data_IF_321252167044
#
_entry.id   IF_321252167044
#
_cell.length_a   1.000
_cell.length_b   1.000
_cell.length_c   1.000
_cell.angle_alpha   90.00
_cell.angle_beta   90.00
_cell.angle_gamma   90.00
#
_symmetry.space_group_name_H-M   'P 1'
#
loop_
_entity.id
_entity.type
_entity.pdbx_description
1 polymer ?
#
# COMPACT_ATOMS: atom_id res chain seq x y z
N UNK A 1 -5.05 1.02 -1.94
CA UNK A 1 -6.61 1.09 -2.89
C UNK A 1 -6.63 -0.34 -3.41
N UNK A 2 -7.68 -0.89 -2.81
CA UNK A 2 -8.28 -1.98 -2.74
C UNK A 2 -9.06 -2.09 -4.42
N UNK A 3 -8.39 -2.68 -5.07
CA UNK A 3 -9.39 -3.33 -6.58
C UNK A 3 -10.60 -4.40 -5.49
N UNK A 4 -11.75 -3.98 -6.18
CA UNK A 4 -12.97 -5.22 -6.38
C UNK A 4 -12.58 -6.35 -6.29
N UNK A 5 -12.78 -7.48 -5.74
CA UNK A 5 -13.06 -8.84 -6.75
C UNK A 5 -14.39 -9.12 -6.94
N UNK A 6 -15.08 -8.52 -7.89
CA UNK A 6 -16.82 -8.79 -8.29
C UNK A 6 -16.72 -8.50 -9.65
N UNK A 7 -16.17 -8.06 -10.39
CA UNK A 7 -16.62 -7.79 -12.25
C UNK A 7 -15.93 -8.90 -12.82
N UNK A 8 -17.14 -9.85 -13.01
CA UNK A 8 -16.26 -11.07 -14.16
C UNK A 8 -16.49 -10.72 -15.35
N UNK A 9 -15.65 -9.40 -15.65
CA UNK A 9 -14.82 -9.56 -16.62
C UNK A 9 -13.26 -9.37 -16.17
N UNK A 10 -12.44 -10.65 -16.21
CA UNK A 10 -11.00 -11.18 -16.05
C UNK A 10 -10.44 -9.32 -15.62
N UNK A 11 -9.82 -9.95 -14.37
CA UNK A 11 -9.16 -8.71 -13.57
C UNK A 11 -7.90 -8.44 -14.50
N UNK A 12 -7.32 -7.28 -14.90
CA UNK A 12 -6.37 -7.19 -15.73
C UNK A 12 -5.08 -7.56 -14.69
N UNK A 13 -5.49 -7.90 -13.36
CA UNK A 13 -4.54 -8.62 -12.54
C UNK A 13 -4.50 -9.95 -12.48
N UNK A 14 -5.00 -10.48 -13.37
CA UNK A 14 -5.15 -11.98 -12.73
C UNK A 14 -2.90 -12.61 -13.00
N UNK A 15 -2.64 -13.22 -11.58
CA UNK A 15 -1.31 -13.87 -12.08
C UNK A 15 -1.27 -14.41 -13.67
N UNK A 16 -2.12 -14.78 -14.08
CA UNK A 16 -1.68 -15.87 -15.53
C UNK A 16 -1.82 -14.50 -16.19
N UNK A 17 -2.50 -13.16 -16.44
CA UNK A 17 -2.23 -12.27 -17.57
C UNK A 17 -1.02 -11.67 -17.19
N UNK A 18 -0.62 -11.39 -16.10
CA UNK A 18 0.39 -10.64 -15.45
C UNK A 18 2.17 -11.91 -16.01
N UNK A 19 1.82 -13.20 -15.93
CA UNK A 19 2.98 -13.92 -16.73
C UNK A 19 2.72 -13.85 -18.25
N UNK A 20 1.70 -13.86 -18.94
CA UNK A 20 1.54 -13.45 -20.06
C UNK A 20 1.88 -11.85 -20.76
N UNK A 21 2.36 -11.16 -19.49
CA UNK A 21 2.95 -9.81 -20.51
C UNK A 21 4.22 -9.92 -20.53
N UNK A 22 5.36 -10.74 -20.00
CA UNK A 22 6.61 -10.90 -20.09
C UNK A 22 7.00 -10.50 -18.72
N UNK A 23 8.23 -11.10 -18.19
CA UNK A 23 8.98 -10.27 -17.22
C UNK A 23 10.11 -10.14 -17.61
N UNK A 24 10.75 -8.74 -17.87
CA UNK A 24 11.66 -8.42 -18.38
C UNK A 24 12.77 -8.04 -17.46
N UNK A 25 12.80 -8.13 -16.26
CA UNK A 25 13.47 -7.75 -15.36
C UNK A 25 13.07 -8.51 -13.99
N UNK A 26 13.82 -9.40 -12.90
CA UNK A 26 13.32 -10.12 -11.69
C UNK A 26 14.31 -9.33 -10.81
N UNK A 27 14.04 -9.10 -9.47
CA UNK A 27 15.64 -8.88 -8.33
C UNK A 27 14.78 -9.54 -7.23
N UNK A 28 15.65 -10.15 -6.55
CA UNK A 28 15.12 -11.04 -4.87
C UNK A 28 15.88 -9.92 -3.64
N UNK A 29 14.97 -9.27 -2.85
CA UNK A 29 15.57 -9.26 -1.47
C UNK A 29 14.77 -8.79 -0.31
N UNK A 30 15.61 -8.95 0.52
CA UNK A 30 14.62 -9.72 1.90
C UNK A 30 13.64 -10.09 1.73
N UNK A 31 12.90 -11.05 1.48
CA UNK A 31 11.85 -11.99 1.31
C UNK A 31 10.84 -11.09 0.42
N UNK A 32 11.30 -10.94 -0.80
CA UNK A 32 10.23 -10.32 -1.79
C UNK A 32 11.06 -10.01 -2.75
N UNK A 33 9.94 -10.82 -3.66
CA UNK A 33 10.75 -10.84 -4.85
C UNK A 33 9.82 -9.38 -6.01
N UNK A 34 10.57 -9.20 -6.90
CA UNK A 34 10.64 -8.00 -7.45
C UNK A 34 10.33 -8.37 -9.19
N UNK A 35 9.71 -7.94 -9.77
CA UNK A 35 9.09 -8.54 -11.39
C UNK A 35 8.84 -6.86 -11.50
N UNK A 36 9.56 -6.46 -13.13
CA UNK A 36 9.47 -5.36 -13.92
C UNK A 36 8.53 -6.52 -14.86
N UNK A 37 7.56 -5.70 -15.52
CA UNK A 37 6.89 -6.02 -17.34
C UNK A 37 7.07 -5.50 -18.22
N UNK A 38 7.17 -6.12 -19.34
CA UNK A 38 6.98 -5.32 -20.72
C UNK A 38 6.20 -4.05 -20.89
N UNK A 39 6.25 -2.84 -20.94
CA UNK A 39 5.89 -1.62 -21.74
C UNK A 39 5.12 -2.46 -23.00
N UNK A 40 4.24 -2.21 -23.12
CA UNK A 40 3.19 -2.37 -24.66
C UNK A 40 3.86 -0.82 -25.37
N UNK A 41 4.15 0.32 -25.04
CA UNK A 41 4.18 1.74 -25.31
C UNK A 41 5.47 1.36 -26.32
N UNK A 42 7.03 1.30 -25.46
CA UNK A 42 8.04 1.02 -25.58
C UNK A 42 8.56 -0.30 -27.11
N UNK A 43 9.27 0.37 -28.19
CA UNK A 43 9.51 -0.58 -29.15
C UNK A 43 11.17 -0.64 -29.24
N UNK A 44 11.79 -0.10 -28.66
CA UNK A 44 13.42 -1.01 -28.48
C UNK A 44 13.51 -1.52 -26.84
N UNK A 45 13.33 -3.12 -27.18
CA UNK A 45 13.71 -3.57 -26.11
C UNK A 45 15.24 -3.26 -25.18
N UNK A 46 16.20 -2.63 -26.04
CA UNK A 46 17.40 -2.34 -25.17
C UNK A 46 17.24 -1.54 -24.05
N UNK A 47 16.40 -0.40 -24.09
CA UNK A 47 15.86 0.86 -23.95
C UNK A 47 14.69 0.20 -22.54
N UNK A 48 14.14 -1.06 -22.88
CA UNK A 48 12.89 -1.42 -22.10
C UNK A 48 13.71 -2.23 -20.41
N UNK A 49 14.62 -3.18 -20.85
CA UNK A 49 15.31 -3.42 -20.23
C UNK A 49 16.09 -2.98 -19.06
N UNK A 50 16.79 -1.77 -20.13
CA UNK A 50 17.20 -0.65 -18.69
C UNK A 50 16.01 0.17 -17.77
N UNK A 51 15.32 0.50 -18.25
CA UNK A 51 13.75 1.47 -17.42
C UNK A 51 13.43 0.16 -17.00
N UNK A 52 13.23 -0.89 -17.15
CA UNK A 52 12.51 -2.04 -15.75
C UNK A 52 14.06 -1.94 -14.97
N UNK A 53 15.43 -2.38 -14.94
CA UNK A 53 16.32 -2.60 -14.13
C UNK A 53 16.02 -1.19 -13.08
N UNK A 54 15.90 -0.43 -13.42
CA UNK A 54 16.17 0.99 -12.90
C UNK A 54 14.48 1.27 -11.93
N UNK A 55 13.72 0.87 -12.39
CA UNK A 55 12.46 1.15 -11.92
C UNK A 55 12.48 -0.32 -10.41
N UNK A 56 13.11 -1.49 -11.01
CA UNK A 56 12.81 -2.51 -9.95
C UNK A 56 14.40 -2.02 -8.46
N UNK A 57 15.25 -1.32 -9.24
CA UNK A 57 15.99 -0.47 -8.12
C UNK A 57 15.93 0.30 -7.37
N UNK A 58 14.82 1.47 -7.96
CA UNK A 58 14.44 2.37 -7.09
C UNK A 58 12.97 1.99 -6.38
N UNK A 59 12.01 0.97 -6.73
CA UNK A 59 11.12 0.42 -5.62
C UNK A 59 11.56 -0.32 -4.77
N UNK A 60 12.85 -1.11 -5.02
CA UNK A 60 13.74 -1.96 -3.86
C UNK A 60 14.26 -0.31 -2.70
N UNK A 61 15.03 0.21 -3.19
CA UNK A 61 15.39 1.22 -3.03
C UNK A 61 14.26 1.67 -1.47
N UNK A 62 13.29 2.46 -2.26
CA UNK A 62 12.18 2.85 -1.21
C UNK A 62 11.52 1.92 -0.55
N UNK A 63 11.33 0.56 -0.72
CA UNK A 63 11.04 -0.98 0.56
C UNK A 63 12.40 -0.96 1.38
N UNK A 64 13.46 -1.00 1.23
CA UNK A 64 14.81 -0.65 2.09
C UNK A 64 14.54 0.14 2.80
N UNK A 65 14.22 1.88 2.64
CA UNK A 65 13.61 2.84 3.01
C UNK A 65 13.26 2.74 4.08
N UNK A 66 11.74 2.26 3.78
CA UNK A 66 10.69 1.50 4.50
C UNK A 66 10.98 0.97 5.64
N UNK A 67 11.84 -0.55 5.74
CA UNK A 67 12.26 -1.21 6.38
C UNK A 67 13.20 -0.19 7.05
N UNK A 68 14.03 0.42 7.23
CA UNK A 68 14.57 1.05 7.77
C UNK A 68 14.21 2.12 8.99
N UNK A 69 12.91 3.36 8.06
CA UNK A 69 12.34 4.18 9.00
C UNK A 69 10.98 3.54 9.85
N UNK A 70 10.15 2.77 9.54
CA UNK A 70 9.34 2.29 10.17
C UNK A 70 9.32 0.32 10.56
N UNK A 71 9.91 0.18 11.74
CA UNK A 71 9.82 -1.03 12.15
C UNK A 71 8.86 -2.02 12.44
N UNK A 72 8.02 -1.32 12.26
CA UNK A 72 6.44 -1.93 12.35
C UNK A 72 6.10 -2.51 11.21
N UNK A 73 6.10 -1.54 10.17
CA UNK A 73 5.88 -1.93 9.14
C UNK A 73 6.84 -3.35 8.45
N UNK A 74 8.02 -2.81 9.23
CA UNK A 74 9.40 -4.21 8.97
C UNK A 74 8.95 -5.91 9.17
N UNK A 75 8.41 -5.21 10.44
CA UNK A 75 7.67 -6.62 10.85
C UNK A 75 6.72 -7.02 10.64
N UNK A 76 5.43 -6.39 10.00
CA UNK A 76 4.92 -7.11 8.96
C UNK A 76 4.87 -7.64 8.07
N UNK A 77 5.87 -7.23 6.89
CA UNK A 77 6.46 -7.68 5.49
C UNK A 77 7.18 -8.75 6.24
N UNK A 78 7.96 -9.13 7.37
CA UNK A 78 8.65 -10.05 7.51
C UNK A 78 7.31 -11.24 8.19
N UNK A 79 6.40 -10.80 8.50
CA UNK A 79 5.44 -11.34 8.63
C UNK A 79 5.02 -12.41 7.41
N UNK A 80 4.58 -11.27 6.52
CA UNK A 80 3.94 -12.00 4.81
C UNK A 80 4.92 -13.01 4.27
N UNK A 81 6.40 -12.33 4.59
CA UNK A 81 7.25 -13.45 3.36
C UNK A 81 7.36 -14.97 4.42
N UNK A 82 7.16 -14.34 6.02
CA UNK A 82 7.00 -15.78 6.57
C UNK A 82 6.18 -16.77 6.37
N UNK A 83 4.93 -16.26 5.65
CA UNK A 83 3.42 -16.84 5.76
C UNK A 83 3.32 -17.06 4.29
N UNK A 84 3.69 -16.38 3.03
CA UNK A 84 3.86 -16.60 1.64
C UNK A 84 4.73 -15.88 0.87
N UNK A 85 4.60 -15.97 -0.28
CA UNK A 85 5.30 -15.50 -1.75
C UNK A 85 4.79 -13.65 -1.29
N UNK A 86 5.77 -13.04 -1.07
CA UNK A 86 5.46 -12.05 -0.78
C UNK A 86 6.04 -11.05 -2.98
N UNK A 87 5.25 -10.35 -3.78
CA UNK A 87 5.80 -10.16 -4.99
C UNK A 87 5.41 -8.71 -5.29
N UNK A 88 6.72 -7.69 -5.44
CA UNK A 88 6.26 -6.24 -6.01
C UNK A 88 6.86 -6.51 -7.42
N UNK A 89 5.65 -5.62 -8.06
CA UNK A 89 5.37 -5.41 -9.74
C UNK A 89 5.38 -4.42 -10.26
N UNK A 90 6.71 -4.15 -10.93
CA UNK A 90 6.56 -2.81 -11.70
C UNK A 90 6.02 -2.78 -13.11
N UNK A 91 4.51 -2.43 -13.14
CA UNK A 91 3.95 -2.22 -14.40
C UNK A 91 4.31 -1.09 -14.88
N UNK A 92 4.44 -0.59 -15.85
CA UNK A 92 4.59 0.97 -16.77
C UNK A 92 3.29 1.40 -17.31
N UNK A 93 2.37 0.72 -17.49
CA UNK A 93 1.17 0.72 -18.12
C UNK A 93 -0.08 0.54 -17.26
N UNK A 94 0.36 0.67 -15.56
CA UNK A 94 -0.51 0.65 -15.06
C UNK A 94 -0.78 2.24 -14.29
N UNK A 95 -1.56 2.49 -14.17
CA UNK A 95 -2.99 2.28 -13.97
C UNK A 95 -4.02 2.20 -15.47
N UNK A 96 -4.76 1.42 -15.98
CA UNK A 96 -5.05 0.72 -17.07
C UNK A 96 -5.77 1.79 -16.97
N UNK A 97 -6.25 2.49 -18.89
CA UNK A 97 -6.98 3.27 -18.96
C UNK A 97 -8.48 3.73 -18.13
N UNK A 98 -9.02 2.72 -18.33
CA UNK A 98 -10.43 2.53 -17.28
C UNK A 98 -10.06 3.28 -15.63
N UNK A 99 -9.13 3.73 -15.16
CA UNK A 99 -8.80 3.78 -14.41
C UNK A 99 -8.84 5.41 -14.73
N UNK A 100 -9.74 6.82 -13.87
CA UNK A 100 -9.28 8.09 -14.62
C UNK A 100 -8.43 8.42 -13.01
N UNK A 101 -7.86 8.15 -12.76
CA UNK A 101 -6.95 8.20 -11.27
C UNK A 101 -5.29 7.70 -11.57
N UNK A 102 -4.59 8.98 -10.49
CA UNK A 102 -3.54 8.36 -10.62
C UNK A 102 -3.33 7.34 -9.22
N UNK A 103 -2.45 6.26 -10.04
CA UNK A 103 -2.50 5.25 -9.06
C UNK A 103 -1.13 5.32 -8.88
N UNK A 104 -0.34 4.93 -8.09
CA UNK A 104 0.77 5.12 -7.58
C UNK A 104 1.57 3.53 -7.44
N UNK A 105 0.56 2.85 -6.61
CA UNK A 105 0.86 1.45 -6.65
C UNK A 105 -1.24 0.88 -6.28
N UNK A 106 -1.33 -0.25 -6.17
CA UNK A 106 -2.31 -0.82 -5.55
C UNK A 106 -1.78 -2.80 -4.95
N UNK A 107 -2.46 -2.97 -3.80
CA UNK A 107 -2.48 -4.15 -3.37
C UNK A 107 -3.94 -4.88 -4.17
N UNK A 108 -3.09 -6.39 -4.48
CA UNK A 108 -4.36 -7.37 -5.24
C UNK A 108 -4.38 -8.60 -4.28
N UNK A 109 -5.18 -8.64 -4.08
CA UNK A 109 -5.71 -9.99 -2.94
C UNK A 109 -5.71 -11.12 -3.87
N UNK A 110 -5.12 -12.16 -3.51
CA UNK A 110 -4.90 -13.56 -4.04
C UNK A 110 -4.66 -14.51 -3.87
N UNK A 111 -6.16 -15.19 -3.74
CA UNK A 111 -6.31 -16.68 -3.31
C UNK A 111 -6.04 -17.35 -1.95
N UNK A 112 -6.29 -18.19 -1.53
CA UNK A 112 -6.17 -18.46 -0.09
C UNK A 112 -5.39 -17.93 0.80
N UNK A 113 -6.01 -17.15 2.12
CA UNK A 113 -5.11 -17.03 3.09
C UNK A 113 -4.50 -17.84 3.83
N UNK A 114 -3.30 -17.94 4.27
CA UNK A 114 -2.74 -19.14 4.62
C UNK A 114 -0.90 -19.43 4.62
N UNK A 115 -0.41 -20.21 4.97
CA UNK A 115 0.73 -20.56 4.20
C UNK A 115 0.18 -21.21 2.96
N UNK A 116 1.41 -20.32 1.81
CA UNK A 116 0.82 -20.42 0.16
C UNK A 116 0.45 -19.12 0.00
N UNK A 117 0.09 -18.59 0.91
CA UNK A 117 -0.33 -16.81 0.28
C UNK A 117 0.32 -16.74 -0.82
N UNK A 118 -0.28 -15.50 -2.01
CA UNK A 118 0.50 -14.86 -2.36
C UNK A 118 0.31 -13.11 -2.15
N UNK A 119 1.22 -12.20 -1.74
CA UNK A 119 1.06 -10.70 -1.27
C UNK A 119 1.58 -9.76 -2.72
N UNK A 120 0.88 -9.44 -3.22
CA UNK A 120 1.16 -8.63 -4.51
C UNK A 120 0.72 -7.76 -4.67
N UNK A 121 2.12 -6.18 -4.62
CA UNK A 121 1.84 -5.31 -5.23
C UNK A 121 1.98 -4.96 -6.52
N UNK A 122 1.40 -4.12 -7.51
CA UNK A 122 1.75 -2.78 -8.24
C UNK A 122 2.56 -1.75 -8.57
N UNK A 123 3.40 -1.63 -8.38
CA UNK A 123 3.67 -0.21 -9.20
C UNK A 123 3.50 0.07 -10.22
N UNK A 124 2.83 1.17 -10.55
CA UNK A 124 2.24 1.91 -11.64
C UNK A 124 3.60 3.08 -12.28
N UNK A 125 4.20 3.23 -13.34
CA UNK A 125 4.73 4.46 -13.77
C UNK A 125 4.95 5.67 -12.99
N UNK A 126 3.81 5.95 -12.46
CA UNK A 126 3.78 7.26 -11.71
C UNK A 126 4.17 6.76 -10.41
N UNK A 127 4.26 5.65 -9.49
CA UNK A 127 4.94 5.63 -8.21
C UNK A 127 6.24 4.89 -8.58
N UNK A 128 6.59 4.44 -9.78
CA UNK A 128 8.00 4.30 -9.86
C UNK A 128 8.41 5.80 -10.43
N UNK A 129 8.08 6.64 -10.73
CA UNK A 129 8.64 8.30 -11.03
C UNK A 129 8.82 8.80 -9.44
N UNK A 130 7.50 8.37 -8.27
CA UNK A 130 8.20 9.28 -7.03
C UNK A 130 9.31 9.33 -6.58
N UNK A 131 9.36 10.31 -5.80
CA UNK A 131 10.44 10.12 -4.41
C UNK A 131 10.14 8.83 -3.83
N UNK A 132 11.69 8.49 -3.27
CA UNK A 132 11.43 7.10 -3.13
C UNK A 132 11.04 7.01 -1.51
N UNK A 133 11.08 8.26 -0.85
CA UNK A 133 10.39 8.44 0.83
C UNK A 133 8.91 8.17 0.57
N UNK A 134 8.47 9.10 -0.58
CA UNK A 134 6.66 9.10 -1.12
C UNK A 134 6.43 7.62 -1.37
N UNK A 135 7.32 6.95 -2.52
CA UNK A 135 6.86 5.21 -2.52
C UNK A 135 6.78 4.59 -1.62
N UNK A 136 7.74 4.85 -0.47
CA UNK A 136 7.89 4.11 0.71
C UNK A 136 6.40 4.21 1.47
N UNK A 137 6.57 5.25 1.35
CA UNK A 137 4.83 5.27 2.30
C UNK A 137 3.56 4.61 1.12
N UNK A 138 3.30 5.06 0.13
CA UNK A 138 2.44 3.94 -0.65
C UNK A 138 2.79 2.65 -0.40
N UNK A 139 4.24 2.21 -0.35
CA UNK A 139 4.51 0.26 -0.16
C UNK A 139 3.76 -0.09 1.35
N UNK A 140 3.69 1.43 2.64
CA UNK A 140 3.50 0.95 3.46
C UNK A 140 2.40 0.49 3.55
N UNK A 141 0.88 1.49 2.66
CA UNK A 141 -0.22 1.02 2.86
C UNK A 141 -0.59 -0.18 1.81
N UNK A 142 0.29 -0.21 0.79
CA UNK A 142 -0.25 -1.17 -0.15
C UNK A 142 -0.09 -2.53 0.62
N UNK A 143 1.35 -2.92 0.83
CA UNK A 143 2.16 -4.06 1.24
C UNK A 143 1.79 -4.31 2.85
N UNK A 144 2.12 -2.92 3.71
CA UNK A 144 2.18 -3.68 4.99
C UNK A 144 1.00 -3.25 5.31
N UNK A 145 -0.30 -2.31 4.94
CA UNK A 145 -1.68 -2.52 5.23
C UNK A 145 -2.60 -3.53 4.68
N UNK A 146 -2.88 -3.59 3.66
CA UNK A 146 -3.87 -4.64 3.12
C UNK A 146 -3.11 -6.05 2.76
N UNK A 147 -1.67 -5.78 2.89
CA UNK A 147 -0.80 -7.48 2.87
C UNK A 147 -1.37 -7.82 4.58
N UNK A 148 -1.56 -7.33 5.49
CA UNK A 148 -1.65 -7.74 6.45
C UNK A 148 -2.98 -8.23 6.83
N UNK A 149 -3.71 -7.45 6.36
CA UNK A 149 -5.34 -7.59 6.30
C UNK A 149 -5.91 -8.64 5.37
N UNK A 150 -5.23 -8.89 4.26
CA UNK A 150 -4.99 -10.45 3.67
C UNK A 150 -4.52 -11.57 4.73
N UNK A 151 -3.48 -11.42 5.09
CA UNK A 151 -2.95 -12.64 6.15
C UNK A 151 -4.08 -12.76 7.19
N UNK A 152 -4.77 -11.55 8.08
CA UNK A 152 -5.00 -11.93 8.85
C UNK A 152 -6.88 -12.15 8.63
N UNK A 153 -7.16 -12.54 7.64
CA UNK A 153 -8.16 -12.68 6.74
C UNK A 153 -9.35 -12.03 6.87
N UNK A 154 -9.26 -10.67 6.67
CA UNK A 154 -10.37 -9.10 6.59
C UNK A 154 -10.73 -9.63 5.60
N UNK A 155 -10.23 -9.25 4.72
CA UNK A 155 -11.12 -8.96 3.26
C UNK A 155 -11.35 -10.00 2.52
N UNK A 156 -10.89 -11.03 2.94
CA UNK A 156 -11.99 -12.17 2.70
C UNK A 156 -13.03 -12.71 3.63
N UNK A 157 -12.80 -12.45 4.45
CA UNK A 157 -14.21 -12.03 5.79
C UNK A 157 -15.11 -11.12 5.52
N UNK A 158 -15.22 -10.10 4.76
CA UNK A 158 -15.72 -8.88 4.09
C UNK A 158 -15.69 -7.73 5.23
N UNK A 159 -15.04 -7.39 5.39
CA UNK A 159 -14.07 -6.18 5.84
C UNK A 159 -14.82 -5.23 5.08
N UNK A 160 -15.56 -3.94 5.79
CA UNK A 160 -15.67 -2.65 5.06
C UNK A 160 -14.91 -2.24 4.39
N UNK A 161 -14.52 -1.85 2.57
CA UNK A 161 -13.70 -1.24 1.93
C UNK A 161 -13.44 -0.08 2.67
N UNK A 162 -14.00 0.84 3.42
CA UNK A 162 -14.08 2.23 4.00
C UNK A 162 -12.76 1.63 5.36
N UNK A 163 -13.46 0.48 6.40
CA UNK A 163 -12.67 0.18 7.43
C UNK A 163 -10.46 -0.48 6.71
N UNK A 164 -10.96 -1.18 5.79
CA UNK A 164 -9.72 -1.35 5.04
C UNK A 164 -8.83 -0.32 4.65
N UNK A 165 -9.40 0.84 3.83
CA UNK A 165 -8.51 1.60 3.34
C UNK A 165 -8.57 2.68 4.49
N UNK A 166 -8.96 2.71 5.69
CA UNK A 166 -8.89 3.53 6.82
C UNK A 166 -7.95 2.75 7.84
N UNK A 167 -7.73 1.51 7.76
CA UNK A 167 -6.30 0.90 8.87
C UNK A 167 -5.42 1.28 8.14
N UNK A 168 -5.47 0.74 6.62
CA UNK A 168 -4.20 0.90 5.57
C UNK A 168 -3.42 2.49 5.63
N UNK A 169 -4.78 3.61 5.38
CA UNK A 169 -4.42 4.76 5.46
C UNK A 169 -3.65 5.41 7.25
N UNK A 170 -3.89 4.42 7.76
CA UNK A 170 -3.16 4.84 9.01
C UNK A 170 -2.18 3.96 9.43
N UNK A 171 -1.74 3.07 8.80
CA UNK A 171 -0.08 2.36 8.30
C UNK A 171 0.60 3.41 7.47
N UNK A 172 0.06 4.16 6.45
CA UNK A 172 0.70 5.25 5.49
C UNK A 172 0.78 6.19 6.43
N UNK A 173 0.25 6.68 7.12
CA UNK A 173 -0.01 7.99 8.11
C UNK A 173 1.50 7.53 9.15
N UNK A 174 1.62 6.47 9.77
CA UNK A 174 2.77 6.05 10.61
C UNK A 174 4.28 6.12 9.80
N UNK A 175 4.47 5.55 8.62
CA UNK A 175 5.67 5.60 7.61
C UNK A 175 5.85 7.03 7.33
N UNK A 176 4.97 7.93 7.10
CA UNK A 176 4.92 8.99 5.77
C UNK A 176 5.85 9.96 7.64
N UNK A 177 5.12 9.73 8.52
CA UNK A 177 6.39 10.38 9.50
C UNK A 177 7.37 10.34 10.05
N UNK A 178 7.39 8.46 10.17
CA UNK A 178 8.74 7.97 10.25
C UNK A 178 10.04 8.28 9.10
N UNK A 179 9.37 8.59 7.71
CA UNK A 179 10.14 8.89 6.14
C UNK A 179 10.51 10.02 6.96
N UNK A 180 9.87 11.13 7.36
CA UNK A 180 10.00 12.56 7.46
C UNK A 180 9.18 13.19 6.30
N UNK A 181 8.60 12.76 5.75
CA UNK A 181 7.81 13.31 4.86
C UNK A 181 6.58 14.62 5.65
N UNK A 182 6.26 14.16 6.84
CA UNK A 182 5.27 15.11 7.58
C UNK A 182 6.44 15.51 8.75
N UNK A 183 6.91 16.90 8.42
CA UNK A 183 8.03 17.46 9.36
C UNK A 183 6.74 18.11 10.63
N UNK A 184 7.30 18.53 11.75
CA UNK A 184 6.39 18.80 13.40
C UNK A 184 6.79 20.35 13.39
N UNK A 185 7.97 21.00 12.52
CA UNK A 185 8.86 22.10 12.39
C UNK A 185 8.93 22.84 11.48
N UNK A 186 8.17 22.28 10.11
CA UNK A 186 8.08 22.91 8.88
C UNK A 186 6.80 23.22 8.44
N UNK A 187 6.71 23.61 6.92
CA UNK A 187 5.41 23.99 6.41
C UNK A 187 5.12 22.41 6.30
N UNK A 188 3.25 22.08 6.15
CA UNK A 188 3.13 20.93 5.66
C UNK A 188 3.02 20.58 4.50
N UNK A 189 3.74 20.01 3.80
CA UNK A 189 3.72 20.35 2.39
C UNK A 189 2.16 19.71 1.45
N UNK A 190 1.65 20.23 0.83
CA UNK A 190 0.25 20.31 -0.26
C UNK A 190 -0.63 18.71 -0.19
N UNK A 191 0.68 17.93 -0.40
CA UNK A 191 -0.04 16.22 -0.68
C UNK A 191 -0.21 15.75 1.13
N UNK A 192 0.22 16.27 2.32
CA UNK A 192 0.40 16.05 3.62
C UNK A 192 -1.16 16.44 3.72
N UNK A 193 -1.52 17.22 3.66
CA UNK A 193 -2.50 17.77 4.12
C UNK A 193 -3.87 17.52 2.87
N UNK A 194 -3.62 17.21 1.72
CA UNK A 194 -4.79 16.60 1.07
C UNK A 194 -4.79 15.14 1.69
N UNK A 195 -3.33 13.79 1.74
CA UNK A 195 -3.58 12.56 2.39
C UNK A 195 -4.19 12.81 3.65
N UNK A 196 -4.00 13.88 4.43
CA UNK A 196 -4.51 13.80 5.88
C UNK A 196 -6.28 14.20 5.89
N UNK A 197 -6.43 14.91 4.76
CA UNK A 197 -8.27 15.13 4.84
C UNK A 197 -8.58 14.13 3.93
N UNK A 198 -7.91 13.59 3.47
CA UNK A 198 -8.71 12.05 2.77
C UNK A 198 -8.90 11.32 4.08
N UNK A 199 -8.00 10.57 4.73
CA UNK A 199 -7.97 10.30 6.14
C UNK A 199 -9.34 10.14 6.55
N UNK A 200 -9.35 12.05 6.99
CA UNK A 200 -10.50 11.78 8.24
C UNK A 200 -11.31 11.86 7.96
N UNK A 201 -11.41 12.90 6.59
CA UNK A 201 -13.15 12.88 6.14
C UNK A 201 -13.67 11.88 5.08
N UNK A 202 -12.68 11.06 4.60
CA UNK A 202 -13.15 9.45 3.66
C UNK A 202 -12.82 8.79 4.44
N UNK A 203 -11.93 7.94 4.95
CA UNK A 203 -11.34 7.15 4.55
C UNK A 203 -12.02 6.25 6.21
N UNK A 204 -11.70 7.35 7.52
CA UNK A 204 -11.73 6.92 8.36
C UNK A 204 -12.88 7.71 9.31
N UNK A 205 -13.55 8.15 8.43
CA UNK A 205 -15.07 8.65 8.56
C UNK A 205 -15.69 8.17 10.01
N UNK A 206 -16.03 6.88 9.37
CA UNK A 206 -16.92 6.31 10.55
C UNK A 206 -16.40 5.88 11.79
N UNK A 207 -14.89 5.35 11.66
CA UNK A 207 -14.31 4.88 12.97
C UNK A 207 -13.89 6.44 13.72
N UNK A 208 -13.76 7.43 12.73
CA UNK A 208 -13.59 8.76 14.21
C UNK A 208 -15.00 9.25 14.61
N UNK A 209 -15.88 8.98 13.82
CA UNK A 209 -17.86 9.02 14.34
C UNK A 209 -18.05 8.06 15.95
N UNK A 210 -17.63 6.72 15.54
CA UNK A 210 -17.39 6.01 16.79
C UNK A 210 -16.64 6.43 17.94
N UNK A 211 -15.62 6.52 17.63
CA UNK A 211 -14.31 7.50 18.69
C UNK A 211 -15.33 8.44 19.57
N UNK A 212 -15.56 9.50 18.39
CA UNK A 212 -16.64 10.39 19.31
C UNK A 212 -17.46 10.00 20.31
N UNK A 213 -18.28 8.79 20.12
CA UNK A 213 -18.88 8.11 21.22
C UNK A 213 -18.81 7.10 22.08
N UNK A 214 -17.65 6.38 21.81
CA UNK A 214 -17.07 5.32 22.70
C UNK A 214 -15.48 6.09 23.14
N UNK A 215 -15.22 7.01 22.97
CA UNK A 215 -13.39 6.99 23.67
C UNK A 215 -13.73 8.74 23.70
N UNK A 216 -14.18 9.92 23.59
CA UNK A 216 -14.55 10.73 23.49
C UNK A 216 -13.40 11.87 24.11
N UNK A 217 -12.81 11.23 24.70
CA UNK A 217 -11.17 11.69 24.95
C UNK A 217 -9.89 11.94 24.35
N UNK A 218 -10.37 10.66 23.18
CA UNK A 218 -9.27 10.47 22.36
C UNK A 218 -9.36 11.23 20.96
N UNK A 219 -10.53 11.79 21.07
CA UNK A 219 -10.41 12.86 19.62
C UNK A 219 -9.93 13.99 19.65
N UNK A 220 -8.95 14.31 20.56
CA UNK A 220 -7.76 15.40 20.82
C UNK A 220 -6.57 14.38 19.39
N UNK A 221 -6.67 13.46 19.25
CA UNK A 221 -5.46 12.55 18.63
C UNK A 221 -5.74 13.06 16.88
N UNK A 222 -6.86 13.64 16.50
CA UNK A 222 -6.91 14.34 15.19
C UNK A 222 -7.01 15.48 15.18
N UNK A 223 -6.48 16.32 16.31
CA UNK A 223 -6.48 17.56 16.44
C UNK A 223 -4.56 18.31 16.52
N UNK A 224 -4.03 17.03 16.40
CA UNK A 224 -2.58 17.31 16.72
C UNK A 224 -1.62 17.34 15.30
N UNK A 225 -0.86 18.24 15.15
CA UNK A 225 -0.11 18.34 13.57
C UNK A 225 0.21 17.38 13.26
N UNK A 226 0.58 16.26 13.54
CA UNK A 226 0.65 14.92 12.74
C UNK A 226 -0.09 14.21 13.91
N UNK A 227 -0.73 13.00 12.19
CA UNK A 227 -1.49 11.89 13.10
C UNK A 227 -0.42 10.69 14.07
N UNK A 228 -1.05 10.96 14.87
CA UNK A 228 -0.16 9.91 15.99
C UNK A 228 -0.88 8.17 15.72
N UNK A 229 -0.54 8.05 14.51
CA UNK A 229 -0.95 6.96 14.14
C UNK A 229 -1.26 5.69 14.88
N UNK A 230 -0.03 5.78 15.11
CA UNK A 230 0.32 4.37 16.05
C UNK A 230 -0.94 4.36 17.38
N UNK A 231 -1.05 5.52 17.98
CA UNK A 231 -2.07 5.23 18.79
C UNK A 231 -4.11 5.19 18.30
N UNK A 232 -4.14 5.60 16.89
CA UNK A 232 -5.20 5.76 16.39
C UNK A 232 -5.35 4.58 15.74
N UNK A 233 -4.14 3.27 15.25
CA UNK A 233 -4.21 1.65 14.86
C UNK A 233 -4.52 1.10 16.31
N UNK A 234 -4.11 1.54 17.43
CA UNK A 234 -4.24 0.25 18.70
C UNK A 234 -5.88 0.78 18.99
N UNK A 235 -6.42 1.93 18.49
CA UNK A 235 -8.17 2.44 18.66
C UNK A 235 -9.09 1.72 17.74
N UNK A 236 -8.33 1.91 16.58
CA UNK A 236 -9.25 1.14 15.67
C UNK A 236 -8.84 -0.29 15.46
N UNK A 237 -8.32 -1.03 16.40
CA UNK A 237 -7.95 -2.24 17.32
C UNK A 237 -9.89 -2.98 17.40
N UNK A 238 -9.90 -1.66 18.53
CA UNK A 238 -11.11 -2.06 19.47
C UNK A 238 -12.51 -1.47 18.90
N UNK A 239 -12.42 -0.28 17.60
CA UNK A 239 -13.63 -0.32 16.73
C UNK A 239 -13.86 -1.50 15.93
N UNK A 240 -12.77 -2.24 15.78
CA UNK A 240 -13.43 -3.36 14.85
C UNK A 240 -13.73 -4.43 15.70
N UNK A 241 -13.26 -4.23 17.06
CA UNK A 241 -14.15 -5.64 17.86
C UNK A 241 -15.98 -5.35 18.22
N UNK A 242 -15.95 -4.05 18.08
CA UNK A 242 -17.00 -3.21 18.36
C UNK A 242 -18.02 -2.67 18.14
N UNK A 243 -17.45 -1.92 16.95
CA UNK A 243 -18.20 -1.03 15.99
C UNK A 243 -18.47 -1.43 14.82
N UNK A 244 -18.12 -2.58 14.37
CA UNK A 244 -18.29 -2.98 12.67
C UNK A 244 -19.67 -3.50 13.14
#
# INVERSE_FOLDING_TARGET
MLVPAGAAALSPFDPDRLAARGIVATARAGGVTFHALDSQAESDGTRRKKAAGAAIAHIRAALDRLRAADPAADRTIARLSGAGEVLVVHDPDFPYPALSRVTLAAFLPGGDAGIGARFLVVVGRHGAARGEAELASVLAHELAGHGLQELEGDIAGGARTLDLECEASLVEARARAALGLDTASGPIAPDSVAFRKAVEGRWCRDFRQWQARAAPDSMTLWQTRLLPAARLLDQFRAYEKTGR
#
